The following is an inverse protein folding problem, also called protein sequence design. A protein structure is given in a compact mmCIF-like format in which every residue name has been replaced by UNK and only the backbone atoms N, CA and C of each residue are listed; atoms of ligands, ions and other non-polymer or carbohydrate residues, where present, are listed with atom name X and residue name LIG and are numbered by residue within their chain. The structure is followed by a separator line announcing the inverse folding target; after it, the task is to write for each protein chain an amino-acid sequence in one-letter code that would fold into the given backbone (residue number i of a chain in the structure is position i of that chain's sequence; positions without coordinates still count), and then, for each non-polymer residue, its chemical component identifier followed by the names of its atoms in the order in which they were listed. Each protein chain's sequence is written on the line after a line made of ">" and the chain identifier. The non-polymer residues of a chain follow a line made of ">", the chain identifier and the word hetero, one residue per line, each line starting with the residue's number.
data_IF_830012428986
#
_entry.id   IF_830012428986
#
_cell.length_a   1.000
_cell.length_b   1.000
_cell.length_c   1.000
_cell.angle_alpha   90.00
_cell.angle_beta   90.00
_cell.angle_gamma   90.00
#
_symmetry.space_group_name_H-M   'P 1'
#
loop_
_entity.id
_entity.type
_entity.pdbx_description
1 polymer ?
#
# COMPACT_ATOMS: atom_id res chain seq x y z
N UNK A 1 -35.26 58.95 -7.26
CA UNK A 1 -33.48 58.44 -8.12
C UNK A 1 -32.39 58.89 -7.12
N UNK A 2 -31.69 57.69 -6.45
CA UNK A 2 -29.76 58.27 -6.26
C UNK A 2 -29.98 56.84 -5.19
N UNK A 3 -29.20 56.06 -5.10
CA UNK A 3 -28.35 54.86 -4.47
C UNK A 3 -27.50 54.29 -5.01
N UNK A 4 -26.39 55.26 -5.97
CA UNK A 4 -25.54 54.55 -6.67
C UNK A 4 -23.81 55.13 -6.01
N UNK A 5 -23.50 54.99 -4.92
CA UNK A 5 -22.82 55.18 -3.83
C UNK A 5 -21.59 54.48 -3.38
N UNK A 6 -22.58 53.02 -2.71
CA UNK A 6 -22.13 51.99 -1.80
C UNK A 6 -21.63 50.66 -2.38
N UNK A 7 -21.98 50.43 -3.75
CA UNK A 7 -21.23 49.37 -4.76
C UNK A 7 -20.02 48.69 -5.01
N UNK A 8 -18.78 49.53 -4.81
CA UNK A 8 -17.56 49.53 -4.31
C UNK A 8 -17.51 49.20 -3.00
N UNK A 9 -17.85 49.67 -2.24
CA UNK A 9 -18.02 49.01 -1.00
C UNK A 9 -17.87 47.57 -0.69
N UNK A 10 -19.30 47.43 -1.01
CA UNK A 10 -20.05 45.96 -1.18
C UNK A 10 -19.00 45.02 -2.00
N UNK A 11 -18.28 45.56 -2.90
CA UNK A 11 -17.06 44.58 -4.24
C UNK A 11 -16.70 44.59 -2.79
N UNK A 12 -15.82 44.79 -2.42
CA UNK A 12 -14.80 45.14 -1.77
C UNK A 12 -14.81 44.38 -0.48
N UNK A 13 -15.66 44.49 0.43
CA UNK A 13 -16.18 43.78 1.34
C UNK A 13 -16.15 42.06 1.02
N UNK A 14 -16.73 41.60 0.06
CA UNK A 14 -17.44 40.27 -0.77
C UNK A 14 -15.97 40.24 -1.13
N UNK A 15 -14.58 40.48 -1.58
CA UNK A 15 -13.80 40.20 -2.55
C UNK A 15 -12.87 39.79 -1.05
N UNK A 16 -12.79 40.82 0.07
CA UNK A 16 -12.25 40.43 1.54
C UNK A 16 -12.44 39.11 1.77
N UNK A 17 -13.96 39.09 2.31
CA UNK A 17 -14.30 38.04 2.57
C UNK A 17 -14.11 36.79 2.19
N UNK A 18 -14.06 36.70 0.72
CA UNK A 18 -14.07 35.70 -0.49
C UNK A 18 -12.18 35.44 -0.27
N UNK A 19 -11.49 36.05 -0.15
CA UNK A 19 -10.13 36.32 0.37
C UNK A 19 -9.51 35.51 1.44
N UNK A 20 -10.59 36.11 2.73
CA UNK A 20 -10.35 35.05 3.60
C UNK A 20 -10.71 33.30 3.64
N UNK A 21 -11.75 33.50 3.16
CA UNK A 21 -12.65 32.14 2.70
C UNK A 21 -11.67 31.11 1.87
N UNK A 22 -10.91 31.52 1.10
CA UNK A 22 -9.89 30.97 0.08
C UNK A 22 -8.74 30.93 1.13
N UNK A 23 -7.86 31.70 1.61
CA UNK A 23 -6.81 31.32 2.63
C UNK A 23 -7.15 30.77 3.34
N UNK A 24 -8.34 30.44 4.07
CA UNK A 24 -8.45 29.57 4.73
C UNK A 24 -8.87 27.83 4.52
N UNK A 25 -9.29 27.65 3.28
CA UNK A 25 -10.18 26.30 3.01
C UNK A 25 -9.15 26.13 1.88
N UNK A 26 -8.57 26.59 1.14
CA UNK A 26 -7.68 25.83 0.19
C UNK A 26 -6.61 25.06 0.90
N UNK A 27 -5.74 25.51 1.62
CA UNK A 27 -4.83 24.66 2.44
C UNK A 27 -5.29 23.29 2.52
N UNK A 28 -6.56 23.59 3.57
CA UNK A 28 -7.13 22.57 4.14
C UNK A 28 -7.59 21.28 2.91
N UNK A 29 -8.33 21.75 2.30
CA UNK A 29 -8.47 20.72 1.07
C UNK A 29 -7.11 20.26 0.29
N UNK A 30 -5.82 21.02 -0.43
CA UNK A 30 -4.81 19.88 -0.18
C UNK A 30 -4.13 18.89 0.85
N UNK A 31 -4.45 19.21 2.28
CA UNK A 31 -3.99 18.70 3.14
C UNK A 31 -4.87 16.93 3.55
N UNK A 32 -6.35 17.95 2.71
CA UNK A 32 -7.01 16.37 3.15
C UNK A 32 -6.51 15.78 1.90
N UNK A 33 -6.54 16.03 0.96
CA UNK A 33 -6.01 15.04 -0.89
C UNK A 33 -4.53 14.83 -0.29
N UNK A 34 -3.48 15.47 -0.04
CA UNK A 34 -2.35 14.97 0.65
C UNK A 34 -2.44 13.00 1.67
N UNK A 35 -3.13 13.82 2.62
CA UNK A 35 -3.78 12.24 3.45
C UNK A 35 -4.46 11.21 3.07
N UNK A 36 -5.66 11.71 1.99
CA UNK A 36 -6.29 10.53 1.03
C UNK A 36 -5.64 10.04 0.26
N UNK A 37 -4.76 10.54 0.00
CA UNK A 37 -3.57 9.73 -1.48
C UNK A 37 -2.70 9.03 -0.93
N UNK A 38 -2.20 9.17 0.58
CA UNK A 38 -1.70 8.17 1.83
C UNK A 38 -2.29 7.55 2.07
N UNK A 39 -3.61 7.53 2.32
CA UNK A 39 -4.61 6.41 3.13
C UNK A 39 -4.59 5.57 2.11
N UNK A 40 -4.86 5.67 0.82
CA UNK A 40 -5.06 4.92 -0.21
C UNK A 40 -3.45 4.09 -0.63
N UNK A 41 -2.66 4.46 -0.75
CA UNK A 41 -1.52 3.50 -0.72
C UNK A 41 -1.44 2.82 0.06
N UNK A 42 -1.29 3.14 1.74
CA UNK A 42 -1.59 2.21 2.75
C UNK A 42 -2.55 0.91 2.61
N UNK A 43 -4.01 1.34 2.38
CA UNK A 43 -4.40 0.39 1.18
C UNK A 43 -4.43 -0.36 0.73
N UNK A 44 -3.82 -0.04 -0.62
CA UNK A 44 -3.39 -1.07 -1.22
C UNK A 44 -2.12 -1.59 -0.94
N UNK A 45 -0.85 -1.61 0.30
CA UNK A 45 0.03 -2.68 0.31
C UNK A 45 -1.02 -2.90 1.19
N UNK A 46 -1.58 -2.99 1.93
CA UNK A 46 -2.44 -3.66 3.35
C UNK A 46 -2.84 -4.95 1.95
N UNK A 47 -3.89 -4.52 1.35
CA UNK A 47 -4.42 -5.38 0.36
C UNK A 47 -3.40 -6.66 -0.55
N UNK A 48 -2.34 -5.88 -1.01
CA UNK A 48 -1.40 -6.47 -1.41
C UNK A 48 -0.48 -7.77 -0.62
N UNK A 49 -0.35 -7.12 0.71
CA UNK A 49 0.21 -8.21 1.63
C UNK A 49 -0.98 -9.60 1.61
N UNK A 50 -2.39 -9.03 1.98
CA UNK A 50 -3.03 -9.73 1.88
C UNK A 50 -3.12 -10.93 0.96
N UNK A 51 -3.44 -10.37 -0.17
CA UNK A 51 -3.39 -11.21 -1.71
C UNK A 51 -2.39 -12.45 -2.10
N UNK A 52 -0.75 -11.89 -0.91
CA UNK A 52 0.54 -12.35 -0.77
C UNK A 52 0.53 -13.80 -0.29
N UNK A 53 -0.47 -13.21 1.08
CA UNK A 53 -0.30 -14.58 1.65
C UNK A 53 -1.75 -15.83 1.46
N UNK A 54 -2.76 -14.83 1.12
CA UNK A 54 -3.46 -16.04 0.78
C UNK A 54 -3.06 -16.58 -0.88
N UNK A 55 -2.58 -16.11 -1.67
CA UNK A 55 -2.45 -16.79 -2.57
C UNK A 55 -1.27 -18.09 -2.12
N UNK A 56 -0.42 -17.89 -1.32
CA UNK A 56 0.20 -18.55 -0.84
C UNK A 56 0.02 -20.09 0.13
N UNK A 57 -1.45 -19.45 0.80
CA UNK A 57 -2.36 -20.04 1.37
C UNK A 57 -3.32 -21.19 0.57
N UNK A 58 -3.40 -21.04 -0.71
CA UNK A 58 -4.14 -21.27 -1.60
C UNK A 58 -3.63 -22.27 -2.42
N UNK A 59 -2.39 -22.37 -2.57
CA UNK A 59 -1.47 -22.84 -3.60
C UNK A 59 -1.86 -24.89 -3.14
N UNK A 60 -1.96 -25.25 -3.93
CA UNK A 60 -2.20 -26.84 -3.79
C UNK A 60 -1.12 -27.39 -5.09
N UNK A 61 -0.15 -28.83 -4.67
CA UNK A 61 0.62 -29.32 -5.73
C UNK A 61 -0.33 -29.62 -6.65
N UNK A 62 -1.27 -30.02 -6.66
CA UNK A 62 -2.38 -30.85 -8.04
C UNK A 62 -2.86 -29.86 -8.43
N UNK A 63 -2.64 -28.17 -8.18
CA UNK A 63 -3.50 -27.67 -8.82
C UNK A 63 -2.93 -27.30 -9.87
N UNK A 64 -4.38 -27.21 -11.25
CA UNK A 64 -3.75 -26.90 -12.59
C UNK A 64 -3.69 -25.67 -13.16
N UNK A 65 -3.74 -24.73 -11.97
CA UNK A 65 -3.68 -22.99 -12.70
C UNK A 65 -2.43 -23.04 -11.78
N UNK A 66 -1.71 -22.28 -12.56
CA UNK A 66 -0.46 -21.50 -12.45
C UNK A 66 -0.78 -20.30 -11.74
N UNK A 67 -0.49 -19.83 -10.30
CA UNK A 67 -0.36 -19.04 -9.41
C UNK A 67 0.52 -18.47 -9.14
N UNK A 68 0.80 -17.26 -9.89
CA UNK A 68 2.53 -16.34 -9.22
C UNK A 68 2.02 -14.93 -8.68
N UNK A 69 2.96 -14.48 -8.11
CA UNK A 69 3.39 -13.06 -7.22
C UNK A 69 4.22 -12.51 -8.02
N UNK A 70 3.68 -11.18 -8.80
CA UNK A 70 4.30 -10.74 -10.39
C UNK A 70 4.77 -11.93 -11.22
N UNK A 71 6.11 -12.18 -11.27
CA UNK A 71 6.64 -12.61 -12.52
C UNK A 71 7.29 -14.20 -11.80
N UNK A 72 7.10 -14.03 -10.40
CA UNK A 72 7.16 -15.72 -9.93
C UNK A 72 6.43 -16.51 -9.29
N UNK A 73 6.41 -17.67 -10.02
CA UNK A 73 5.12 -18.84 -9.78
C UNK A 73 5.71 -19.18 -7.85
N UNK A 74 4.06 -19.54 -7.03
CA UNK A 74 4.29 -19.96 -5.85
C UNK A 74 5.22 -21.07 -5.93
N UNK A 75 4.69 -21.55 -6.65
CA UNK A 75 5.39 -23.36 -6.57
C UNK A 75 7.12 -23.22 -6.24
N UNK A 76 7.61 -22.56 -6.83
CA UNK A 76 8.84 -22.05 -6.52
C UNK A 76 9.24 -21.48 -5.19
N UNK A 77 8.30 -20.68 -4.90
CA UNK A 77 8.30 -19.96 -3.59
C UNK A 77 8.41 -20.91 -2.49
N UNK A 78 7.47 -22.00 -2.81
CA UNK A 78 7.44 -23.15 -1.19
C UNK A 78 8.39 -24.26 -1.68
N UNK A 79 8.94 -24.40 -2.98
CA UNK A 79 10.31 -25.23 -2.87
C UNK A 79 10.96 -24.46 -2.22
N UNK A 80 11.18 -22.89 -2.38
CA UNK A 80 12.79 -22.44 -1.37
C UNK A 80 12.04 -22.01 -0.04
N UNK A 81 10.62 -22.36 0.30
CA UNK A 81 10.32 -22.31 1.89
C UNK A 81 10.82 -23.23 2.48
N UNK A 82 10.99 -24.80 1.51
CA UNK A 82 11.34 -26.01 2.16
C UNK A 82 12.45 -26.37 2.28
N UNK A 83 13.49 -25.79 1.72
CA UNK A 83 14.91 -25.71 1.79
C UNK A 83 15.52 -25.40 3.64
N UNK A 84 14.76 -24.29 3.82
CA UNK A 84 15.45 -23.65 5.08
C UNK A 84 14.54 -23.20 6.32
N UNK A 85 14.91 -23.40 7.48
CA UNK A 85 13.95 -23.33 8.67
C UNK A 85 13.39 -22.01 8.48
N UNK A 86 14.22 -20.75 8.27
CA UNK A 86 14.04 -18.93 7.87
C UNK A 86 14.84 -18.96 6.85
N UNK A 87 13.15 -18.49 5.82
CA UNK A 87 13.61 -18.32 4.03
C UNK A 87 13.55 -16.57 3.94
N UNK A 88 14.01 -15.64 3.60
CA UNK A 88 13.92 -14.79 2.88
C UNK A 88 13.80 -14.76 1.28
N UNK A 89 13.08 -13.75 0.81
CA UNK A 89 12.82 -13.86 -0.64
C UNK A 89 12.27 -12.52 -1.18
N UNK A 90 12.66 -11.66 -1.85
CA UNK A 90 12.45 -10.20 -1.70
C UNK A 90 11.70 -10.29 -3.28
N UNK A 91 10.77 -9.87 -3.60
CA UNK A 91 10.34 -9.59 -4.91
C UNK A 91 9.90 -8.74 -5.35
N UNK A 92 9.73 -7.69 -6.66
CA UNK A 92 10.20 -8.91 -7.91
C UNK A 92 11.78 -8.36 -7.59
N UNK A 93 12.35 -9.59 -8.27
CA UNK A 93 13.58 -9.84 -7.83
C UNK A 93 14.29 -8.16 -8.84
N UNK A 94 13.33 -7.84 -10.21
CA UNK A 94 13.95 -6.40 -10.93
C UNK A 94 13.51 -5.21 -10.31
N UNK A 95 14.13 -5.02 -9.93
CA UNK A 95 14.23 -3.17 -9.44
C UNK A 95 13.05 -2.15 -10.52
N UNK A 96 12.53 -2.65 -11.47
CA UNK A 96 12.31 -2.40 -12.12
C UNK A 96 10.67 -1.74 -12.32
N UNK A 97 10.09 -0.70 -12.30
CA UNK A 97 8.72 -0.50 -12.71
C UNK A 97 7.61 -0.18 -11.71
N UNK A 98 7.96 -1.15 -10.80
CA UNK A 98 6.99 -1.85 -10.13
C UNK A 98 6.42 -0.86 -8.88
N UNK A 99 4.99 -0.35 -8.32
CA UNK A 99 4.74 0.42 -7.73
C UNK A 99 5.25 -0.27 -5.84
N UNK A 100 5.12 -1.73 -6.04
CA UNK A 100 5.45 -1.91 -4.66
C UNK A 100 6.63 -2.72 -4.85
N UNK A 101 7.32 -3.01 -3.47
CA UNK A 101 8.13 -3.96 -2.98
C UNK A 101 7.84 -4.64 -2.20
N UNK A 102 8.65 -6.36 -2.30
CA UNK A 102 7.78 -7.49 -1.04
C UNK A 102 9.33 -7.49 -0.65
N UNK A 103 8.97 -7.85 0.92
CA UNK A 103 10.08 -8.78 1.31
C UNK A 103 8.75 -10.09 2.20
N UNK A 104 9.42 -11.35 1.69
CA UNK A 104 8.45 -12.35 2.49
C UNK A 104 9.17 -12.99 2.87
N UNK A 105 8.70 -13.30 4.22
CA UNK A 105 10.21 -14.54 5.02
C UNK A 105 8.91 -15.14 5.99
N UNK A 106 9.61 -16.32 5.62
CA UNK A 106 8.79 -17.77 6.12
C UNK A 106 10.06 -17.91 7.50
N UNK A 107 9.38 -18.39 8.57
CA UNK A 107 9.93 -18.67 9.55
C UNK A 107 9.14 -19.94 10.23
N UNK A 108 10.54 -21.03 10.82
CA UNK A 108 9.64 -22.09 10.94
C UNK A 108 9.76 -22.15 12.80
N UNK A 109 8.16 -21.70 13.02
CA UNK A 109 8.15 -21.27 14.90
C UNK A 109 7.48 -22.67 15.66
N UNK A 110 6.70 -23.85 14.42
CA UNK A 110 6.48 -25.20 15.28
C UNK A 110 6.67 -26.31 14.46
N UNK A 111 6.13 -27.44 14.67
CA UNK A 111 6.40 -28.53 13.92
C UNK A 111 5.84 -28.64 12.77
N UNK A 112 4.49 -28.48 12.59
CA UNK A 112 3.70 -28.71 11.44
C UNK A 112 3.11 -27.14 11.45
N UNK A 113 3.88 -26.02 11.45
CA UNK A 113 3.22 -24.74 10.92
C UNK A 113 4.65 -23.61 10.40
N UNK A 114 4.22 -22.79 9.47
CA UNK A 114 5.08 -21.36 9.07
C UNK A 114 4.41 -20.36 9.56
N UNK A 115 5.31 -19.56 10.06
CA UNK A 115 4.87 -18.10 10.11
C UNK A 115 5.47 -17.35 8.97
N UNK A 116 4.56 -16.75 8.23
CA UNK A 116 4.41 -16.23 7.29
C UNK A 116 4.63 -14.55 7.86
N UNK A 117 5.88 -13.80 7.28
CA UNK A 117 5.92 -11.96 7.44
C UNK A 117 5.72 -11.97 5.92
N UNK A 118 4.76 -10.62 5.49
CA UNK A 118 4.71 -10.47 4.43
C UNK A 118 5.08 -8.64 4.75
N UNK A 119 6.25 -8.28 3.89
CA UNK A 119 6.86 -6.83 4.26
C UNK A 119 6.13 -6.06 2.53
N UNK A 120 5.51 -5.29 2.58
CA UNK A 120 5.26 -3.90 1.57
C UNK A 120 5.59 -2.95 1.38
N UNK A 121 6.80 -2.84 0.78
CA UNK A 121 6.86 -1.13 0.41
C UNK A 121 7.08 -0.91 -0.87
N UNK A 122 6.54 0.71 -0.87
CA UNK A 122 6.54 1.55 -1.33
C UNK A 122 7.86 2.27 -2.00
N UNK A 123 7.48 1.87 -3.58
CA UNK A 123 8.83 2.58 -4.38
C UNK A 123 9.19 3.96 -5.11
N UNK A 124 8.28 4.77 -4.16
CA UNK A 124 8.40 6.07 -4.77
C UNK A 124 9.13 6.91 -3.69
N UNK A 125 10.30 7.39 -4.17
CA UNK A 125 10.81 8.23 -3.44
C UNK A 125 10.19 9.41 -2.51
N UNK A 126 10.13 9.77 -1.64
CA UNK A 126 9.42 11.10 -1.19
C UNK A 126 8.11 10.66 -0.42
N UNK A 127 7.59 9.88 -0.13
CA UNK A 127 6.39 9.39 0.50
C UNK A 127 7.10 8.48 2.62
N UNK A 128 6.25 8.71 3.51
CA UNK A 128 6.51 8.89 5.26
C UNK A 128 6.26 7.47 5.04
N UNK A 129 5.86 6.33 4.22
CA UNK A 129 5.12 5.32 4.14
C UNK A 129 6.36 3.98 4.03
N UNK A 130 6.94 3.87 5.50
CA UNK A 130 7.71 3.03 5.77
C UNK A 130 7.61 1.73 5.01
N UNK A 131 6.53 1.08 5.68
CA UNK A 131 6.03 -0.53 5.35
C UNK A 131 4.65 -0.74 6.06
N UNK A 132 4.10 -1.93 5.32
CA UNK A 132 3.60 -2.79 5.62
C UNK A 132 3.68 -4.12 6.06
N UNK A 133 3.21 -4.49 7.49
CA UNK A 133 3.73 -5.75 7.40
C UNK A 133 2.74 -6.55 7.75
N UNK A 134 2.15 -7.97 6.88
CA UNK A 134 0.68 -8.48 7.15
C UNK A 134 1.87 -10.26 7.66
N UNK A 135 1.49 -10.64 8.83
CA UNK A 135 1.79 -11.94 9.15
C UNK A 135 0.75 -12.91 9.30
N UNK A 136 0.98 -14.26 8.61
CA UNK A 136 -0.27 -15.17 9.06
C UNK A 136 0.54 -16.70 9.36
N UNK A 137 0.13 -17.52 9.92
CA UNK A 137 0.37 -18.64 10.04
C UNK A 137 -0.15 -19.47 9.22
N UNK A 138 0.45 -20.40 8.39
CA UNK A 138 0.01 -22.21 7.89
C UNK A 138 0.70 -23.46 8.09
N UNK A 139 -0.30 -24.06 7.55
CA UNK A 139 0.26 -25.33 7.77
C UNK A 139 1.87 -25.69 6.70
N UNK A 140 2.70 -26.39 7.22
CA UNK A 140 3.96 -26.85 6.18
C UNK A 140 2.95 -27.71 5.06
N UNK A 141 3.66 -27.19 3.70
CA UNK A 141 3.11 -27.62 2.56
C UNK A 141 4.20 -28.57 2.06
#
# INVERSE_FOLDING_TARGET
>A
MKRKGFTLIEVIMGLFLLGLIAATILPKINISHLRLSNQNIKMEMIHMGEMVIERIKAFKEDSSEPISIYNVKIEDLIEEFKKDKIVEIILPKDKNSEKYSLKIIKDEKFDNLWLLSVYVYHNKEGKVLDYVEFKGYMPKK
#
